data_IF_034289621679
#
_entry.id   IF_034289621679
#
_cell.length_a   1.000
_cell.length_b   1.000
_cell.length_c   1.000
_cell.angle_alpha   90.00
_cell.angle_beta   90.00
_cell.angle_gamma   90.00
#
_symmetry.space_group_name_H-M   'P 1'
#
loop_
_entity.id
_entity.type
_entity.pdbx_description
1 polymer ?
#
# COMPACT_ATOMS: atom_id res chain seq x y z
N UNK A 1 8.16 -20.50 6.65
CA UNK A 1 9.46 -21.46 7.57
C UNK A 1 10.40 -21.92 7.31
N UNK A 2 10.94 -22.21 7.85
CA UNK A 2 12.41 -22.19 7.58
C UNK A 2 12.95 -23.82 8.67
N UNK A 3 13.46 -24.63 7.83
CA UNK A 3 13.94 -26.01 8.59
C UNK A 3 15.58 -26.19 8.87
N UNK A 4 16.34 -26.34 9.75
CA UNK A 4 17.19 -26.35 10.49
C UNK A 4 17.46 -27.77 10.73
N UNK A 5 18.40 -28.86 10.16
CA UNK A 5 18.66 -29.91 10.37
C UNK A 5 19.56 -30.26 12.09
N UNK A 6 19.58 -31.16 12.73
CA UNK A 6 19.66 -31.33 13.74
C UNK A 6 21.01 -30.94 14.09
N UNK A 7 21.99 -31.21 13.15
CA UNK A 7 23.24 -30.64 13.30
C UNK A 7 24.07 -29.13 12.67
N UNK A 8 22.90 -28.56 12.50
CA UNK A 8 23.09 -27.02 11.61
C UNK A 8 23.71 -26.92 10.66
N UNK A 9 24.00 -28.11 10.01
CA UNK A 9 24.75 -28.09 8.27
C UNK A 9 23.77 -26.79 7.36
N UNK A 10 22.06 -27.43 7.27
CA UNK A 10 21.72 -27.01 6.37
C UNK A 10 20.65 -26.16 6.89
N UNK A 11 20.15 -24.97 6.32
CA UNK A 11 18.69 -24.04 6.34
C UNK A 11 17.87 -24.16 5.30
N UNK A 12 16.96 -24.73 5.55
CA UNK A 12 16.25 -25.25 4.46
C UNK A 12 14.80 -23.92 4.31
N UNK A 13 14.52 -23.59 3.26
CA UNK A 13 13.40 -22.78 3.18
C UNK A 13 12.26 -23.78 2.45
N UNK A 14 11.69 -23.93 3.29
CA UNK A 14 10.38 -24.88 2.82
C UNK A 14 9.01 -24.24 2.24
N UNK A 15 8.17 -23.11 3.08
CA UNK A 15 7.25 -22.26 3.04
C UNK A 15 7.63 -20.81 2.82
N UNK A 16 6.92 -20.68 2.15
CA UNK A 16 6.43 -18.96 1.94
C UNK A 16 8.21 -17.74 1.65
N UNK A 17 8.99 -19.01 0.73
CA UNK A 17 10.03 -18.39 0.32
C UNK A 17 10.44 -16.66 -0.19
N UNK A 18 9.39 -16.37 -0.63
CA UNK A 18 9.17 -14.92 -0.81
C UNK A 18 8.75 -14.09 -0.17
N UNK A 19 7.16 -13.89 -0.30
CA UNK A 19 6.18 -12.80 0.11
C UNK A 19 6.32 -13.11 2.39
N UNK A 20 6.66 -14.03 2.38
CA UNK A 20 6.52 -14.72 3.74
C UNK A 20 8.37 -14.37 4.68
N UNK A 21 9.04 -13.63 3.95
CA UNK A 21 10.09 -14.03 4.46
C UNK A 21 11.81 -15.28 4.64
N UNK A 22 10.82 -16.65 3.97
CA UNK A 22 11.28 -17.58 4.68
C UNK A 22 12.90 -17.84 4.06
N UNK A 23 13.36 -17.35 2.65
CA UNK A 23 14.40 -17.31 1.84
C UNK A 23 15.49 -16.22 2.47
N UNK A 24 15.18 -15.28 2.98
CA UNK A 24 16.17 -14.22 3.79
C UNK A 24 16.46 -14.42 4.76
N UNK A 25 15.46 -15.21 6.06
CA UNK A 25 15.88 -15.48 7.01
C UNK A 25 16.32 -17.40 7.05
N UNK A 26 16.36 -17.56 5.86
CA UNK A 26 17.56 -19.13 5.47
C UNK A 26 18.63 -18.73 5.29
N UNK A 27 19.01 -17.58 4.52
CA UNK A 27 19.61 -16.78 4.30
C UNK A 27 21.31 -15.88 5.88
N UNK A 28 20.21 -15.57 6.49
CA UNK A 28 20.43 -14.67 7.36
C UNK A 28 20.98 -15.94 8.68
N UNK A 29 20.05 -17.15 8.69
CA UNK A 29 20.39 -18.28 10.14
C UNK A 29 21.33 -18.60 9.69
N UNK A 30 21.62 -19.12 7.83
CA UNK A 30 22.88 -19.95 7.73
C UNK A 30 24.13 -19.14 7.40
N UNK A 31 24.11 -17.99 7.52
CA UNK A 31 25.44 -17.28 7.25
C UNK A 31 25.59 -17.07 9.24
N UNK A 32 24.86 -16.90 10.03
CA UNK A 32 24.57 -17.34 11.62
C UNK A 32 25.11 -18.42 11.65
N UNK A 33 25.56 -19.56 11.55
CA UNK A 33 25.53 -21.00 11.65
C UNK A 33 26.52 -21.33 11.09
N UNK A 34 27.03 -20.71 10.05
CA UNK A 34 28.23 -21.32 9.15
C UNK A 34 27.63 -22.61 8.35
N UNK A 35 25.93 -22.42 8.85
CA UNK A 35 25.83 -23.53 7.68
C UNK A 35 25.09 -23.39 6.10
N UNK A 36 24.57 -24.46 5.17
CA UNK A 36 24.36 -24.08 3.72
C UNK A 36 23.55 -24.12 3.88
N UNK A 37 22.54 -22.98 3.15
CA UNK A 37 21.37 -22.24 2.64
C UNK A 37 21.01 -23.24 1.56
N UNK A 38 19.71 -24.15 1.76
CA UNK A 38 19.28 -24.57 0.72
C UNK A 38 17.51 -24.03 0.44
N UNK A 39 17.84 -23.49 -0.76
CA UNK A 39 16.77 -22.46 -1.16
C UNK A 39 16.27 -23.03 -2.79
N UNK A 40 14.86 -23.38 -3.00
CA UNK A 40 14.98 -24.14 -4.28
C UNK A 40 13.51 -23.17 -4.71
N UNK A 41 13.30 -21.76 -4.72
CA UNK A 41 12.34 -21.48 -5.90
C UNK A 41 12.54 -20.94 -6.65
N UNK A 42 12.39 -21.54 -7.86
CA UNK A 42 13.41 -21.13 -9.66
C UNK A 42 13.40 -19.71 -9.66
N UNK A 43 13.03 -18.33 -9.04
CA UNK A 43 13.01 -17.32 -9.05
C UNK A 43 14.47 -16.82 -7.93
N UNK A 44 14.71 -18.17 -6.98
CA UNK A 44 16.09 -17.40 -6.34
C UNK A 44 17.77 -18.31 -7.43
N UNK A 45 17.05 -19.04 -7.77
CA UNK A 45 17.95 -19.84 -8.25
C UNK A 45 18.57 -19.12 -9.75
N UNK A 46 17.66 -18.45 -10.30
CA UNK A 46 17.84 -17.66 -11.44
C UNK A 46 18.29 -16.18 -11.52
N UNK A 47 18.62 -15.99 -10.17
CA UNK A 47 18.62 -14.23 -9.44
C UNK A 47 17.68 -13.32 -9.86
N UNK A 48 17.07 -13.35 -10.23
CA UNK A 48 15.77 -12.79 -10.65
C UNK A 48 14.12 -12.40 -9.62
N UNK A 49 14.32 -10.91 -9.43
CA UNK A 49 13.35 -10.75 -8.86
C UNK A 49 12.28 -11.17 -9.37
N UNK A 50 10.91 -11.74 -8.26
CA UNK A 50 9.90 -11.84 -8.28
C UNK A 50 8.84 -10.87 -8.27
N UNK A 51 7.93 -10.81 -9.06
CA UNK A 51 6.55 -9.48 -8.68
C UNK A 51 6.29 -9.57 -7.53
N UNK A 52 6.07 -10.65 -6.66
CA UNK A 52 5.87 -10.74 -5.33
C UNK A 52 6.68 -9.87 -4.38
N UNK A 53 8.13 -10.31 -4.26
CA UNK A 53 8.93 -9.76 -3.48
C UNK A 53 9.11 -8.49 -3.97
N UNK A 54 8.89 -8.07 -5.23
CA UNK A 54 8.65 -6.43 -5.44
C UNK A 54 7.45 -5.64 -5.32
N UNK A 55 5.96 -6.19 -4.91
CA UNK A 55 5.08 -6.26 -4.57
C UNK A 55 4.90 -6.21 -2.49
N UNK A 56 5.76 -7.31 -2.26
CA UNK A 56 5.98 -7.35 -0.72
C UNK A 56 6.80 -6.48 -0.28
N UNK A 57 7.82 -5.71 -1.22
CA UNK A 57 9.14 -4.72 -0.18
C UNK A 57 8.40 -3.46 -0.60
N UNK A 58 7.20 -3.18 -1.69
CA UNK A 58 6.29 -1.82 -1.94
C UNK A 58 5.43 -1.69 -0.67
N UNK A 59 5.15 -2.71 0.06
CA UNK A 59 3.45 -3.06 -0.04
C UNK A 59 2.47 -2.51 -0.03
N UNK A 60 2.38 -3.41 -1.65
CA UNK A 60 1.74 -2.97 -2.59
C UNK A 60 0.51 -4.03 -3.06
N UNK A 61 -0.31 -3.70 -3.36
CA UNK A 61 -1.85 -4.72 -4.05
C UNK A 61 -2.11 -4.49 -5.40
N UNK A 62 -2.69 -5.77 -5.78
CA UNK A 62 -2.87 -5.96 -7.13
C UNK A 62 -4.53 -6.20 -7.55
N UNK A 63 -4.81 -6.26 -8.27
CA UNK A 63 -6.48 -6.90 -8.79
C UNK A 63 -5.68 -8.24 -9.56
N UNK A 64 -6.00 -9.44 -9.23
CA UNK A 64 -5.73 -10.84 -9.32
C UNK A 64 -4.51 -11.01 -9.39
N UNK A 65 -3.72 -10.82 -8.14
CA UNK A 65 -2.14 -11.42 -7.62
C UNK A 65 -1.50 -12.32 -7.89
N UNK A 66 -2.11 -13.01 -7.61
CA UNK A 66 -1.92 -14.61 -7.91
C UNK A 66 -1.71 -15.22 -9.20
N UNK A 67 -2.45 -14.22 -10.39
CA UNK A 67 -2.47 -15.00 -11.64
C UNK A 67 -1.14 -14.25 -12.15
N UNK A 68 -1.15 -12.68 -11.94
CA UNK A 68 -0.65 -11.66 -12.58
C UNK A 68 0.99 -12.49 -12.21
N UNK A 69 1.10 -12.41 -10.33
CA UNK A 69 2.87 -13.22 -10.29
C UNK A 69 3.00 -14.72 -11.31
N UNK A 70 2.10 -15.54 -10.86
CA UNK A 70 2.59 -16.79 -11.94
C UNK A 70 2.97 -16.42 -13.38
N UNK A 71 1.95 -15.60 -14.15
CA UNK A 71 2.45 -14.86 -15.48
C UNK A 71 3.67 -14.09 -15.26
N UNK A 72 3.80 -13.25 -14.83
CA UNK A 72 4.92 -12.32 -14.70
C UNK A 72 6.16 -13.51 -14.22
N UNK A 73 6.20 -13.58 -13.38
CA UNK A 73 7.49 -14.80 -12.82
C UNK A 73 7.92 -15.75 -13.96
N UNK A 74 6.61 -16.53 -14.38
CA UNK A 74 6.93 -17.12 -15.71
C UNK A 74 7.94 -16.16 -17.21
N UNK A 75 7.12 -15.41 -17.27
CA UNK A 75 7.85 -14.77 -18.20
C UNK A 75 9.63 -14.25 -18.18
N UNK A 76 9.95 -13.69 -16.59
CA UNK A 76 11.09 -13.73 -16.78
C UNK A 76 12.13 -14.93 -16.21
N UNK A 77 11.46 -15.88 -15.69
CA UNK A 77 12.53 -17.04 -15.78
C UNK A 77 12.44 -17.45 -17.13
N UNK A 78 11.61 -17.22 -18.14
CA UNK A 78 11.52 -17.34 -19.56
C UNK A 78 12.93 -16.18 -20.75
N UNK A 79 13.31 -15.58 -19.89
CA UNK A 79 14.16 -14.39 -20.17
C UNK A 79 13.27 -13.65 -21.22
N UNK A 80 12.03 -13.76 -21.20
CA UNK A 80 10.94 -12.07 -21.71
C UNK A 80 11.55 -10.94 -21.12
N UNK A 81 11.17 -9.67 -21.95
CA UNK A 81 11.78 -8.19 -21.44
C UNK A 81 10.44 -8.00 -21.02
N UNK A 82 10.20 -8.03 -19.83
CA UNK A 82 9.58 -7.36 -18.70
C UNK A 82 9.69 -5.75 -18.43
N UNK A 83 9.11 -4.70 -18.72
CA UNK A 83 9.46 -3.52 -18.11
C UNK A 83 9.02 -3.02 -16.78
N UNK A 84 9.18 -2.34 -16.19
CA UNK A 84 8.80 -1.84 -14.94
C UNK A 84 9.04 -0.25 -14.87
N UNK A 85 8.07 0.25 -14.95
CA UNK A 85 7.51 1.83 -15.07
C UNK A 85 6.93 2.26 -13.22
N UNK A 86 7.03 3.16 -12.61
CA UNK A 86 6.72 3.85 -11.91
C UNK A 86 6.46 5.42 -11.89
N UNK A 87 5.81 5.76 -10.73
CA UNK A 87 5.25 7.08 -10.58
C UNK A 87 6.42 8.02 -10.12
N UNK A 88 7.40 9.25 -10.41
CA UNK A 88 7.96 9.94 -9.78
C UNK A 88 8.15 10.04 -8.83
N UNK A 89 7.04 9.84 -7.88
CA UNK A 89 6.64 10.19 -6.15
C UNK A 89 7.30 9.09 -5.34
N UNK A 90 7.71 7.71 -6.31
CA UNK A 90 7.83 6.31 -5.32
C UNK A 90 9.37 6.16 -6.32
N UNK A 91 10.14 6.95 -6.63
CA UNK A 91 11.63 6.61 -7.20
C UNK A 91 12.53 6.23 -5.75
N UNK A 92 12.33 6.55 -4.84
CA UNK A 92 13.08 6.80 -3.75
C UNK A 92 12.81 5.15 -3.03
N UNK A 93 11.48 4.80 -2.78
CA UNK A 93 11.12 3.42 -2.83
C UNK A 93 11.18 2.31 -3.45
N UNK A 94 11.29 2.62 -4.56
CA UNK A 94 11.95 1.80 -5.85
C UNK A 94 13.39 1.18 -5.75
N UNK A 95 13.98 2.58 -5.52
CA UNK A 95 15.27 2.33 -5.42
C UNK A 95 16.39 1.80 -4.64
N UNK A 96 14.97 0.99 -3.10
CA UNK A 96 15.34 0.52 -2.53
C UNK A 96 15.11 -1.11 -2.77
N UNK A 97 14.47 -1.18 -3.32
CA UNK A 97 13.35 -2.83 -4.16
C UNK A 97 14.66 -3.32 -4.93
N UNK A 98 14.48 -4.80 -5.04
CA UNK A 98 15.08 -5.85 -5.89
C UNK A 98 14.41 -5.70 -7.26
N UNK A 99 14.78 -5.22 -7.99
CA UNK A 99 14.24 -4.74 -9.35
C UNK A 99 14.91 -6.08 -10.80
N UNK A 100 16.02 -6.48 -10.36
CA UNK A 100 16.31 -7.36 -10.66
C UNK A 100 15.54 -8.69 -11.58
N UNK A 101 16.07 -8.23 -13.21
CA UNK A 101 15.15 -9.05 -14.62
C UNK A 101 14.30 -8.16 -14.93
N UNK A 102 13.97 -7.54 -14.43
CA UNK A 102 12.94 -5.92 -14.85
C UNK A 102 13.91 -4.54 -16.01
N UNK A 103 13.26 -4.41 -16.79
CA UNK A 103 13.95 -3.10 -17.52
C UNK A 103 13.12 -2.43 -17.28
N UNK A 104 13.84 -1.34 -16.66
CA UNK A 104 13.51 0.15 -16.27
C UNK A 104 13.04 1.09 -17.28
N UNK A 105 11.37 1.86 -16.97
CA UNK A 105 11.24 2.02 -18.71
C UNK A 105 10.35 3.44 -17.69
N UNK A 106 11.49 4.26 -18.26
CA UNK A 106 10.81 6.36 -18.11
C UNK A 106 10.07 6.80 -18.20
N UNK A 107 9.67 6.36 -19.91
CA UNK A 107 8.54 6.91 -20.61
C UNK A 107 7.64 5.87 -20.79
N UNK A 108 6.37 6.04 -20.60
CA UNK A 108 5.06 5.11 -21.66
C UNK A 108 4.97 5.43 -22.38
N UNK A 109 5.50 6.60 -23.13
CA UNK A 109 5.21 6.77 -24.48
C UNK A 109 5.51 6.33 -25.55
N UNK A 110 7.24 6.08 -25.01
CA UNK A 110 8.20 5.55 -25.65
C UNK A 110 8.91 4.23 -25.03
N UNK A 111 8.01 2.99 -25.21
CA UNK A 111 8.33 2.04 -24.72
C UNK A 111 9.46 1.81 -25.68
N UNK A 112 10.39 0.82 -24.59
CA UNK A 112 11.44 -0.23 -25.34
C UNK A 112 10.77 -1.55 -25.96
N UNK A 113 11.26 -2.56 -26.87
CA UNK A 113 10.88 -3.56 -27.26
C UNK A 113 10.47 -4.33 -26.16
N UNK A 114 9.45 -4.68 -25.56
CA UNK A 114 8.85 -5.33 -24.38
C UNK A 114 7.78 -6.31 -24.33
N UNK A 115 8.01 -7.39 -23.85
CA UNK A 115 6.87 -8.62 -23.45
C UNK A 115 5.60 -8.23 -22.89
N UNK A 116 5.88 -7.51 -21.67
CA UNK A 116 4.87 -6.89 -20.80
C UNK A 116 5.68 -5.62 -20.09
N UNK A 117 4.79 -5.17 -18.97
CA UNK A 117 5.04 -4.15 -18.66
C UNK A 117 4.25 -4.23 -16.88
N UNK A 118 5.21 -3.86 -15.74
CA UNK A 118 4.43 -3.97 -14.75
C UNK A 118 4.31 -1.91 -14.43
N UNK A 119 3.47 -1.56 -14.06
CA UNK A 119 2.88 -0.08 -13.93
C UNK A 119 2.92 -0.04 -11.93
N UNK A 120 3.94 0.75 -11.63
CA UNK A 120 3.88 0.89 -10.13
C UNK A 120 3.34 2.11 -9.66
N UNK A 121 1.72 2.46 -9.61
CA UNK A 121 1.32 3.71 -8.96
C UNK A 121 0.32 3.26 -8.34
N UNK A 122 0.23 5.23 -7.83
CA UNK A 122 -1.04 5.25 -7.05
C UNK A 122 -2.50 5.44 -7.61
N UNK A 123 -2.04 5.65 -8.71
CA UNK A 123 -3.70 6.10 -9.79
C UNK A 123 -4.20 5.18 -10.10
N UNK A 124 -5.30 5.79 -10.25
CA UNK A 124 -6.47 5.05 -10.68
C UNK A 124 -6.66 4.44 -12.01
N UNK A 125 -5.98 5.22 -12.97
CA UNK A 125 -5.87 5.32 -14.39
C UNK A 125 -4.68 4.80 -15.06
N UNK A 126 -4.67 4.21 -15.99
CA UNK A 126 -3.11 4.10 -16.78
C UNK A 126 -3.67 4.34 -18.00
N UNK A 127 -2.67 4.86 -18.81
CA UNK A 127 -2.58 5.41 -20.12
C UNK A 127 -2.58 4.17 -20.57
N UNK A 128 -3.21 3.46 -22.03
CA UNK A 128 -3.38 2.75 -22.63
C UNK A 128 -1.71 2.10 -23.33
N UNK A 129 -1.59 1.10 -23.24
CA UNK A 129 -0.36 0.28 -23.52
C UNK A 129 -0.49 -0.77 -24.48
N UNK A 130 0.64 -0.20 -25.46
CA UNK A 130 0.62 -1.65 -26.80
C UNK A 130 1.20 -2.97 -26.24
N UNK A 131 1.57 -3.54 -25.25
CA UNK A 131 1.57 -4.27 -24.29
C UNK A 131 1.02 -4.92 -23.15
N UNK A 132 0.27 -6.38 -23.00
CA UNK A 132 0.25 -6.48 -21.83
C UNK A 132 0.73 -6.29 -20.43
N UNK A 133 0.14 -5.43 -19.70
CA UNK A 133 0.73 -4.93 -18.37
C UNK A 133 -0.47 -5.21 -16.86
N UNK A 134 0.06 -4.76 -16.20
CA UNK A 134 -0.41 -5.24 -14.79
C UNK A 134 -0.17 -3.73 -13.61
N UNK A 135 -1.19 -3.36 -13.08
CA UNK A 135 -0.67 -2.27 -12.12
C UNK A 135 -0.84 -2.94 -10.63
N UNK A 136 0.79 -2.21 -10.08
CA UNK A 136 1.02 -2.79 -8.51
C UNK A 136 0.59 -1.26 -8.07
N UNK A 137 -0.09 -1.46 -6.70
CA UNK A 137 -0.62 -0.36 -6.06
C UNK A 137 -0.01 0.12 -4.60
N UNK A 138 0.83 0.47 -4.62
CA UNK A 138 1.32 0.50 -3.15
C UNK A 138 0.27 1.22 -2.23
N UNK A 139 0.79 0.77 -1.02
CA UNK A 139 -0.48 1.59 -0.20
C UNK A 139 -0.24 2.52 0.49
N UNK A 140 -0.07 3.91 0.29
CA UNK A 140 0.35 4.77 1.05
C UNK A 140 -0.70 6.15 1.20
N UNK A 141 -2.07 6.12 0.20
CA UNK A 141 -2.98 6.93 0.94
C UNK A 141 -3.73 6.82 2.10
N UNK A 142 -3.51 7.34 3.14
CA UNK A 142 -4.39 7.52 4.20
C UNK A 142 -5.64 8.40 4.60
N UNK A 143 -6.43 8.12 5.46
CA UNK A 143 -7.68 8.96 4.87
C UNK A 143 -8.14 9.53 6.53
N UNK A 144 -8.24 10.56 6.95
CA UNK A 144 -8.90 10.72 8.49
C UNK A 144 -10.99 11.48 7.79
N UNK A 145 -11.10 10.83 8.86
CA UNK A 145 -12.72 10.64 8.84
C UNK A 145 -13.47 11.81 9.86
N UNK A 146 -14.30 12.50 9.57
CA UNK A 146 -15.13 12.69 10.61
C UNK A 146 -16.75 12.71 10.39
N UNK A 147 -17.71 11.98 11.25
CA UNK A 147 -18.33 11.57 10.57
C UNK A 147 -19.48 12.22 12.40
N UNK A 148 -21.23 11.91 11.42
CA UNK A 148 -22.16 12.45 12.72
C UNK A 148 -22.47 10.42 12.87
N UNK A 149 -22.55 10.36 14.59
CA UNK A 149 -23.34 9.13 14.83
C UNK A 149 -24.16 8.71 14.08
N UNK A 150 -23.82 7.32 13.89
CA UNK A 150 -24.75 6.61 13.37
C UNK A 150 -24.38 6.80 11.72
N UNK A 151 -24.08 7.29 11.42
CA UNK A 151 -23.90 7.52 9.87
C UNK A 151 -23.71 6.26 9.18
N UNK A 152 -24.40 5.85 8.05
CA UNK A 152 -24.63 4.93 7.39
C UNK A 152 -23.48 4.50 6.63
N UNK A 153 -22.81 2.81 6.60
CA UNK A 153 -21.60 2.73 5.64
C UNK A 153 -21.81 2.87 4.16
N UNK A 154 -23.03 2.54 3.60
CA UNK A 154 -23.06 3.05 2.31
C UNK A 154 -22.68 4.56 2.06
N UNK A 155 -23.26 5.87 2.87
CA UNK A 155 -22.91 6.53 2.73
C UNK A 155 -21.01 6.98 2.87
N UNK A 156 -20.71 6.62 4.00
CA UNK A 156 -19.30 6.90 3.86
C UNK A 156 -18.32 5.92 2.86
N UNK A 157 -18.67 4.83 2.32
CA UNK A 157 -17.80 4.22 1.25
C UNK A 157 -18.03 5.25 -0.21
N UNK A 158 -19.32 5.42 -0.41
CA UNK A 158 -19.21 6.27 -1.37
C UNK A 158 -19.21 7.32 -1.32
N UNK A 159 -19.01 8.11 -0.29
CA UNK A 159 -17.94 9.23 -0.14
C UNK A 159 -16.55 9.19 0.10
N UNK A 160 -16.13 8.10 0.20
CA UNK A 160 -14.37 7.61 0.73
C UNK A 160 -14.30 7.71 -1.37
N UNK A 161 -14.76 6.75 -1.61
CA UNK A 161 -14.48 6.57 -3.27
C UNK A 161 -14.32 7.42 -4.03
N UNK A 162 -15.49 8.29 -4.05
CA UNK A 162 -15.77 9.57 -4.59
C UNK A 162 -14.56 10.81 -4.62
N UNK A 163 -14.27 10.59 -2.99
CA UNK A 163 -13.07 11.68 -3.04
C UNK A 163 -11.67 10.69 -3.14
N UNK A 164 -11.41 9.28 -3.23
CA UNK A 164 -10.06 9.02 -3.93
C UNK A 164 -10.22 9.28 -5.32
N UNK A 165 -11.32 9.26 -6.45
CA UNK A 165 -11.36 9.40 -7.38
C UNK A 165 -11.15 10.99 -7.88
N UNK A 166 -11.74 11.92 -7.08
CA UNK A 166 -11.72 13.07 -7.61
C UNK A 166 -10.18 13.69 -7.14
N UNK A 167 -9.18 12.60 -6.42
CA UNK A 167 -7.79 12.75 -6.72
C UNK A 167 -6.87 11.78 -7.26
N UNK A 168 -7.81 11.10 -8.49
CA UNK A 168 -7.44 10.34 -9.33
C UNK A 168 -6.42 8.93 -8.58
N UNK A 169 -6.72 8.26 -7.77
CA UNK A 169 -6.28 7.23 -6.41
C UNK A 169 -7.03 5.76 -6.68
N UNK A 170 -6.45 5.39 -6.73
CA UNK A 170 -6.70 3.50 -6.98
C UNK A 170 -7.07 3.57 -5.31
N UNK A 171 -8.19 2.81 -5.20
CA UNK A 171 -8.90 2.40 -3.74
C UNK A 171 -7.78 1.48 -3.04
N UNK A 172 -6.94 0.37 -3.87
CA UNK A 172 -5.99 -0.11 -3.35
C UNK A 172 -4.75 0.67 -2.68
N UNK A 173 -4.27 1.73 -3.12
CA UNK A 173 -3.62 2.74 -2.51
C UNK A 173 -3.92 3.02 -0.91
N UNK A 174 -5.29 2.77 -0.75
CA UNK A 174 -5.38 3.54 0.85
C UNK A 174 -4.83 1.98 1.78
N UNK A 175 -4.21 2.94 2.98
CA UNK A 175 -3.43 2.18 4.14
C UNK A 175 -3.97 2.36 5.58
N UNK A 176 -5.07 3.37 5.58
CA UNK A 176 -5.17 3.27 6.76
C UNK A 176 -6.51 4.65 6.99
N UNK A 177 -7.16 3.97 7.91
CA UNK A 177 -8.70 5.34 8.35
C UNK A 177 -8.52 5.82 9.34
N UNK A 178 -8.41 6.97 9.83
CA UNK A 178 -8.38 7.89 10.74
C UNK A 178 -9.72 8.15 11.49
N UNK A 179 -9.92 8.37 12.72
CA UNK A 179 -10.69 8.99 13.07
C UNK A 179 -10.21 9.47 14.23
N UNK A 180 -11.63 10.23 15.80
CA UNK A 180 -11.04 10.45 16.41
C UNK A 180 -11.50 9.32 17.97
N UNK A 181 -10.92 9.19 19.04
CA UNK A 181 -11.33 8.00 19.86
C UNK A 181 -12.83 8.24 20.25
N UNK A 182 -13.43 8.79 20.29
CA UNK A 182 -14.77 8.84 20.58
C UNK A 182 -15.79 7.82 19.46
N UNK A 183 -15.06 7.88 18.28
CA UNK A 183 -15.80 6.93 16.86
C UNK A 183 -15.22 5.72 17.16
N UNK A 184 -14.32 5.06 18.63
CA UNK A 184 -13.56 3.84 18.26
C UNK A 184 -14.29 2.88 17.63
N UNK A 185 -15.92 2.78 18.30
CA UNK A 185 -16.83 1.77 18.18
C UNK A 185 -18.26 2.19 16.91
N UNK A 186 -17.54 3.15 16.39
CA UNK A 186 -18.70 3.72 15.36
C UNK A 186 -18.41 2.74 14.15
N UNK A 187 -20.01 2.31 14.20
CA UNK A 187 -20.07 0.84 12.90
C UNK A 187 -19.70 1.03 11.79
N UNK A 188 -20.20 2.29 11.16
CA UNK A 188 -20.28 2.61 9.91
C UNK A 188 -19.17 2.87 9.09
N UNK A 189 -17.63 3.10 10.46
CA UNK A 189 -16.15 3.57 10.41
C UNK A 189 -15.79 2.06 10.47
N UNK A 190 -15.57 1.51 11.16
CA UNK A 190 -15.66 -0.11 11.51
C UNK A 190 -15.69 -0.87 9.82
N UNK A 191 -17.08 -0.82 9.47
CA UNK A 191 -17.55 -1.58 8.52
C UNK A 191 -16.54 -1.11 7.23
N UNK A 192 -16.36 0.37 6.95
CA UNK A 192 -15.54 0.60 6.13
C UNK A 192 -14.05 0.49 5.82
N UNK A 193 -13.61 0.34 7.18
CA UNK A 193 -12.00 -0.13 7.50
C UNK A 193 -11.90 -1.57 6.77
N UNK A 194 -12.83 -2.62 7.38
CA UNK A 194 -13.11 -3.67 7.04
C UNK A 194 -13.36 -4.14 5.37
N UNK A 195 -14.04 -3.64 5.25
CA UNK A 195 -14.21 -4.21 3.78
C UNK A 195 -13.41 -3.12 2.83
N UNK A 196 -12.50 -1.64 3.27
CA UNK A 196 -11.24 -1.59 2.65
C UNK A 196 -9.85 -2.57 2.88
N UNK A 197 -9.99 -3.64 3.87
CA UNK A 197 -9.15 -4.36 4.45
C UNK A 197 -7.84 -3.33 5.02
N UNK A 198 -7.87 -2.43 5.37
CA UNK A 198 -7.00 -1.53 6.22
C UNK A 198 -7.27 -1.39 7.68
N UNK A 199 -6.27 -0.67 8.78
CA UNK A 199 -6.54 -0.68 10.07
C UNK A 199 -7.31 0.76 10.22
N UNK A 200 -7.95 0.66 10.77
CA UNK A 200 -8.91 2.00 11.65
C UNK A 200 -8.13 2.02 13.14
N UNK A 201 -7.54 3.21 12.86
CA UNK A 201 -7.40 4.15 13.83
C UNK A 201 -7.82 5.34 14.11
N UNK A 202 -7.78 5.41 15.99
CA UNK A 202 -8.48 6.60 16.47
C UNK A 202 -7.24 7.39 17.21
N UNK A 203 -7.49 8.95 17.22
CA UNK A 203 -6.55 9.42 18.12
C UNK A 203 -7.32 10.45 19.46
N UNK A 204 -6.65 10.43 20.26
CA UNK A 204 -7.52 11.31 20.98
C UNK A 204 -7.52 12.78 20.71
N UNK A 205 -8.76 13.43 21.54
CA UNK A 205 -8.73 14.49 21.55
C UNK A 205 -7.87 15.54 21.72
N UNK A 206 -6.37 15.49 22.63
CA UNK A 206 -5.35 15.58 22.82
C UNK A 206 -4.60 15.99 21.73
N UNK A 207 -4.21 15.01 21.44
CA UNK A 207 -3.52 14.40 19.42
C UNK A 207 -3.79 15.38 18.76
N UNK A 208 -5.54 15.20 18.27
CA UNK A 208 -6.05 16.27 17.35
C UNK A 208 -5.81 17.77 17.64
N UNK A 209 -5.78 18.07 18.69
CA UNK A 209 -5.97 19.41 19.16
C UNK A 209 -4.89 20.06 19.01
N UNK A 210 -3.29 19.37 18.78
CA UNK A 210 -2.11 19.84 18.52
C UNK A 210 -1.63 20.00 17.17
N UNK A 211 -2.64 19.53 16.54
CA UNK A 211 -2.79 19.95 14.38
C UNK A 211 -3.91 20.47 13.94
N UNK A 212 -5.14 20.51 15.08
CA UNK A 212 -6.63 21.36 14.39
C UNK A 212 -5.97 22.44 14.09
N UNK A 213 -5.10 23.58 14.38
CA UNK A 213 -4.80 24.93 13.85
C UNK A 213 -4.72 25.27 12.11
N UNK A 214 -4.26 24.23 11.52
CA UNK A 214 -4.19 24.10 10.36
C UNK A 214 -5.45 23.73 9.49
N UNK A 215 -6.55 23.55 10.10
CA UNK A 215 -7.55 23.44 9.48
C UNK A 215 -9.28 24.00 9.94
N UNK A 216 -9.81 24.70 8.88
CA UNK A 216 -10.77 25.49 9.63
C UNK A 216 -12.03 24.27 10.62
N UNK A 217 -11.80 25.25 11.89
CA UNK A 217 -12.64 24.57 13.10
C UNK A 217 -14.54 24.77 12.83
N UNK A 218 -15.21 23.64 13.52
CA UNK A 218 -16.74 23.86 13.60
C UNK A 218 -16.79 23.88 14.74
N UNK A 219 -17.54 24.65 15.02
CA UNK A 219 -17.94 25.35 16.91
C UNK A 219 -18.90 24.06 17.57
N UNK A 220 -19.72 23.02 16.58
CA UNK A 220 -20.43 22.00 16.67
C UNK A 220 -19.33 21.18 17.26
N UNK A 221 -18.16 20.42 16.34
CA UNK A 221 -17.35 19.53 16.47
C UNK A 221 -16.58 20.13 18.27
N UNK A 222 -16.31 21.62 18.39
CA UNK A 222 -15.76 22.12 19.04
C UNK A 222 -16.50 21.61 20.41
N UNK A 223 -18.03 21.97 20.37
CA UNK A 223 -18.56 21.13 21.76
C UNK A 223 -18.73 19.83 22.16
N UNK A 224 -19.28 19.06 20.98
CA UNK A 224 -18.95 17.85 20.77
C UNK A 224 -17.81 16.51 20.67
N UNK A 225 -16.94 17.25 20.48
CA UNK A 225 -15.57 16.21 20.45
C UNK A 225 -14.42 16.77 21.51
N UNK A 226 -14.87 18.23 21.59
CA UNK A 226 -13.39 18.85 22.59
C UNK A 226 -11.88 19.25 21.54
N UNK A 227 -12.99 19.31 19.85
CA UNK A 227 -11.41 19.52 19.32
C UNK A 227 -12.04 20.46 17.63
N UNK A 228 -11.89 21.38 17.23
CA UNK A 228 -12.48 21.91 15.99
C UNK A 228 -12.34 20.92 14.62
N UNK A 229 -11.64 20.33 14.42
CA UNK A 229 -11.91 19.53 13.45
C UNK A 229 -11.28 17.83 13.58
N UNK A 230 -11.56 16.70 12.77
CA UNK A 230 -11.10 15.28 13.13
C UNK A 230 -10.70 14.77 11.97
N UNK A 231 -10.77 15.20 10.86
CA UNK A 231 -10.62 14.90 9.49
C UNK A 231 -9.46 14.85 9.24
N UNK A 232 -9.29 16.60 9.41
CA UNK A 232 -8.18 16.56 8.84
C UNK A 232 -7.17 16.45 9.73
N UNK A 233 -6.89 16.83 10.74
CA UNK A 233 -5.92 16.44 12.36
C UNK A 233 -5.59 14.63 11.97
N UNK A 234 -6.86 13.97 12.08
CA UNK A 234 -6.69 12.17 11.71
C UNK A 234 -5.40 12.18 10.56
N UNK A 235 -5.97 12.76 9.27
CA UNK A 235 -5.27 12.53 8.30
C UNK A 235 -3.68 13.13 8.12
N UNK A 236 -3.42 14.10 9.22
CA UNK A 236 -2.21 14.65 9.55
C UNK A 236 -1.46 14.20 9.88
N UNK A 237 -1.75 13.10 11.51
CA UNK A 237 -1.68 12.17 11.93
C UNK A 237 -0.92 11.03 11.28
N UNK A 238 -1.42 10.50 10.66
CA UNK A 238 -1.07 9.51 9.59
C UNK A 238 -0.41 10.00 8.45
N UNK A 239 0.00 10.78 8.00
CA UNK A 239 0.52 10.95 6.84
C UNK A 239 1.46 11.70 7.23
N UNK A 240 1.88 11.91 8.50
CA UNK A 240 2.65 13.21 8.89
C UNK A 240 2.90 14.68 8.48
N UNK A 241 1.71 14.82 8.04
CA UNK A 241 1.57 16.39 7.26
C UNK A 241 1.21 16.20 5.95
N UNK A 242 1.72 15.32 5.47
CA UNK A 242 1.62 15.46 3.56
C UNK A 242 0.02 15.27 3.45
N UNK A 243 -0.61 16.35 3.17
CA UNK A 243 -1.80 16.10 2.87
C UNK A 243 -2.22 16.07 1.23
N UNK A 244 -3.38 15.58 0.99
CA UNK A 244 -3.57 15.45 -0.58
C UNK A 244 -4.89 16.08 -1.18
N UNK A 245 -5.20 17.09 -1.80
CA UNK A 245 -6.02 17.72 -2.29
C UNK A 245 -7.14 18.47 -1.45
N UNK A 246 -8.08 19.22 -1.33
CA UNK A 246 -8.86 19.77 -0.44
C UNK A 246 -9.65 18.63 0.41
N UNK A 247 -10.26 19.17 1.33
CA UNK A 247 -11.28 18.47 2.60
C UNK A 247 -12.65 18.11 2.12
N UNK A 248 -13.19 16.91 1.47
CA UNK A 248 -14.68 16.86 1.24
C UNK A 248 -15.49 17.17 2.64
N UNK A 249 -17.05 17.93 2.29
CA UNK A 249 -17.67 18.50 3.14
C UNK A 249 -19.28 17.46 2.90
N UNK A 250 -19.72 17.06 3.32
CA UNK A 250 -20.90 16.63 2.72
C UNK A 250 -21.83 15.46 3.80
N UNK A 251 -23.18 15.79 3.76
CA UNK A 251 -24.14 15.19 4.49
C UNK A 251 -23.39 15.03 6.09
N UNK A 252 -22.79 15.96 6.81
CA UNK A 252 -22.06 16.15 7.75
C UNK A 252 -21.17 14.66 8.10
N UNK A 253 -20.50 14.43 6.73
CA UNK A 253 -19.27 13.67 7.03
C UNK A 253 -18.38 14.95 5.89
N UNK A 254 -17.23 14.57 6.96
CA UNK A 254 -15.72 14.93 6.19
C UNK A 254 -14.53 14.18 6.01
N UNK A 255 -13.92 14.48 5.35
CA UNK A 255 -12.96 13.68 4.59
C UNK A 255 -11.59 14.08 4.37
N UNK A 256 -10.71 14.00 4.88
CA UNK A 256 -9.38 14.43 4.65
C UNK A 256 -8.51 13.12 4.10
N UNK A 257 -7.51 13.79 2.47
CA UNK A 257 -7.07 12.60 2.13
C UNK A 257 -5.25 13.38 2.24
N UNK A 258 -4.12 12.15 2.47
CA UNK A 258 -2.60 12.21 2.65
C UNK A 258 -1.95 11.00 2.23
N UNK A 259 -0.72 11.13 1.81
CA UNK A 259 -0.39 10.62 1.63
C UNK A 259 1.12 10.00 2.94
N UNK A 260 0.99 8.74 3.20
CA UNK A 260 2.00 8.23 4.47
C UNK A 260 3.31 7.41 3.18
N UNK A 261 4.73 7.95 3.12
CA UNK A 261 5.57 6.67 3.01
C UNK A 261 5.96 5.84 3.62
#
# INVERSE_FOLDING_TARGET
MVVIDERGQHVISLLSGHAGGANALTRYLAGMLGADPVITTATDVNEMSALDTLAFQLNARMTDLRTAVKTVNQMLVSHQRVGLWWDAELTEEIGQCDIRGFIPVDDLQRLPELDALICVSLRNDLPELPVPHWKLVPQRVVAGIGCRRDTPFPLLATLLARQLEAQKLDPLALKAIGSVTLKKGEPGLMQLASCCRVPFKTFTAEALREFEHHFPGSGFVRKTVGVGSVSGPAAWLLSQGQLLGETLREQGVTITLGVSH
#
